data_IF_338961164163
#
_entry.id   IF_338961164163
#
_cell.length_a   1.000
_cell.length_b   1.000
_cell.length_c   1.000
_cell.angle_alpha   90.00
_cell.angle_beta   90.00
_cell.angle_gamma   90.00
#
_symmetry.space_group_name_H-M   'P 1'
#
loop_
_entity.id
_entity.type
_entity.pdbx_description
1 polymer ?
#
# COMPACT_ATOMS: atom_id res chain seq x y z
N UNK A 1 4.03 -16.85 -23.20
CA UNK A 1 3.54 -15.16 -23.78
C UNK A 1 3.24 -14.49 -22.87
N UNK A 2 4.13 -13.38 -22.82
CA UNK A 2 3.17 -12.42 -21.73
C UNK A 2 2.23 -11.66 -22.55
N UNK A 3 1.11 -11.16 -21.77
CA UNK A 3 -0.19 -10.68 -22.13
C UNK A 3 0.18 -9.12 -22.80
N UNK A 4 -0.67 -8.66 -23.21
CA UNK A 4 -0.11 -7.98 -24.34
C UNK A 4 -1.65 -6.61 -24.26
N UNK A 5 -1.10 -5.48 -24.52
CA UNK A 5 -2.19 -4.03 -24.70
C UNK A 5 -1.88 -3.94 -25.78
N UNK A 6 -3.15 -3.63 -26.66
CA UNK A 6 -3.34 -2.93 -28.33
C UNK A 6 -3.57 -2.02 -28.02
N UNK A 7 -3.11 -0.72 -28.31
CA UNK A 7 -3.97 0.59 -28.79
C UNK A 7 -4.10 1.21 -30.16
N UNK A 8 -5.62 1.02 -30.31
CA UNK A 8 -6.25 1.24 -31.59
C UNK A 8 -5.91 2.75 -32.06
N UNK A 9 -5.11 3.01 -33.32
CA UNK A 9 -4.97 4.58 -33.44
C UNK A 9 -4.20 4.14 -35.04
N UNK A 10 -3.68 4.94 -35.34
CA UNK A 10 -3.05 5.24 -36.98
C UNK A 10 -1.31 4.57 -37.32
N UNK A 11 -1.55 3.68 -36.04
CA UNK A 11 -0.18 2.87 -36.09
C UNK A 11 -0.69 1.82 -35.01
N UNK A 12 -0.71 0.31 -35.10
CA UNK A 12 -1.04 -0.23 -34.05
C UNK A 12 0.04 -0.70 -33.19
N UNK A 13 0.06 -0.30 -31.58
CA UNK A 13 1.73 -0.68 -30.84
C UNK A 13 1.04 -1.79 -30.17
N UNK A 14 1.33 -2.46 -29.57
CA UNK A 14 1.72 -3.82 -28.54
C UNK A 14 2.51 -3.29 -27.27
N UNK A 15 2.23 -3.92 -26.14
CA UNK A 15 2.77 -2.97 -25.20
C UNK A 15 2.87 -4.47 -24.28
N UNK A 16 3.84 -5.10 -23.91
CA UNK A 16 4.21 -6.53 -23.56
C UNK A 16 4.46 -5.78 -21.77
N UNK A 17 3.29 -6.31 -20.64
CA UNK A 17 3.28 -6.84 -18.90
C UNK A 17 3.68 -8.02 -18.63
N UNK A 18 3.88 -8.06 -17.35
CA UNK A 18 3.86 -9.21 -16.54
C UNK A 18 2.48 -9.59 -16.53
N UNK A 19 1.23 -8.94 -16.30
CA UNK A 19 -0.18 -8.89 -15.75
C UNK A 19 -1.12 -7.68 -16.64
N UNK A 20 -2.14 -8.20 -16.93
CA UNK A 20 -3.09 -7.24 -17.10
C UNK A 20 -4.54 -7.76 -17.14
N UNK A 21 -5.07 -6.14 -16.49
CA UNK A 21 -6.46 -6.33 -15.77
C UNK A 21 -7.67 -5.92 -16.75
N UNK A 22 -8.04 -6.21 -17.45
CA UNK A 22 -9.28 -5.69 -18.33
C UNK A 22 -10.69 -5.09 -17.88
N UNK A 23 -11.14 -4.90 -18.06
CA UNK A 23 -12.31 -4.35 -17.59
C UNK A 23 -13.79 -4.45 -17.23
N UNK A 24 -13.79 -5.97 -16.65
CA UNK A 24 -14.19 -7.30 -15.97
C UNK A 24 -13.89 -6.49 -14.77
N UNK A 25 -15.45 -6.64 -13.87
CA UNK A 25 -15.38 -6.61 -12.41
C UNK A 25 -15.20 -7.27 -11.59
N UNK A 26 -13.68 -8.09 -12.03
CA UNK A 26 -12.67 -9.05 -11.13
C UNK A 26 -11.67 -8.72 -10.60
N UNK A 27 -11.16 -7.35 -11.02
CA UNK A 27 -9.69 -7.15 -11.12
C UNK A 27 -9.35 -7.08 -9.76
N UNK A 28 -9.49 -6.95 -8.63
CA UNK A 28 -8.99 -6.76 -6.85
C UNK A 28 -9.07 -7.96 -6.63
N UNK A 29 -9.67 -9.13 -6.59
CA UNK A 29 -9.12 -10.72 -6.87
C UNK A 29 -7.81 -11.06 -7.11
N UNK A 30 -7.47 -10.98 -8.46
CA UNK A 30 -6.64 -11.21 -9.51
C UNK A 30 -5.34 -10.24 -9.31
N UNK A 31 -5.54 -9.52 -9.10
CA UNK A 31 -4.56 -8.28 -8.73
C UNK A 31 -3.76 -8.65 -7.31
N UNK A 32 -4.89 -8.61 -6.24
CA UNK A 32 -4.31 -9.20 -5.22
C UNK A 32 -3.60 -10.26 -5.27
N UNK A 33 -3.75 -11.41 -5.13
CA UNK A 33 -3.68 -13.01 -5.56
C UNK A 33 -2.01 -13.15 -6.04
N UNK A 34 -2.08 -12.37 -7.25
CA UNK A 34 -1.13 -12.99 -8.07
C UNK A 34 0.36 -11.61 -8.05
N UNK A 35 0.15 -10.26 -7.88
CA UNK A 35 0.79 -9.18 -7.60
C UNK A 35 1.01 -9.03 -5.96
N UNK A 36 0.12 -9.11 -4.99
CA UNK A 36 0.40 -8.31 -3.58
C UNK A 36 0.44 -9.45 -2.90
N UNK A 37 -0.11 -11.10 -3.01
CA UNK A 37 0.19 -11.90 -1.77
C UNK A 37 1.56 -11.78 -1.95
N UNK A 38 2.27 -12.01 -2.76
CA UNK A 38 3.94 -12.75 -2.68
C UNK A 38 4.13 -11.75 -2.12
N UNK A 39 4.42 -10.51 -2.14
CA UNK A 39 4.60 -9.24 -1.40
C UNK A 39 4.55 -9.07 0.62
N UNK A 40 3.40 -9.58 0.25
CA UNK A 40 2.87 -10.08 1.85
C UNK A 40 3.80 -11.03 2.44
N UNK A 41 4.38 -12.21 1.92
CA UNK A 41 4.73 -13.44 1.92
C UNK A 41 6.27 -12.81 1.94
N UNK A 42 6.97 -12.42 1.11
CA UNK A 42 7.97 -11.53 1.23
C UNK A 42 8.35 -10.91 2.23
N UNK A 43 7.85 -10.08 2.89
CA UNK A 43 7.68 -9.05 4.60
C UNK A 43 8.64 -10.22 5.05
N UNK A 44 6.88 -11.86 5.34
CA UNK A 44 7.71 -12.50 6.51
C UNK A 44 8.88 -13.31 6.44
N UNK A 45 9.35 -13.10 5.27
CA UNK A 45 11.12 -13.90 4.94
C UNK A 45 11.93 -12.91 5.15
N UNK A 46 11.49 -11.08 5.26
CA UNK A 46 12.75 -10.31 5.45
C UNK A 46 12.84 -9.44 4.64
N UNK A 47 12.20 -9.42 3.28
CA UNK A 47 12.34 -8.76 2.49
C UNK A 47 11.21 -7.28 2.25
N UNK A 48 11.88 -5.80 2.01
CA UNK A 48 11.18 -4.98 1.36
C UNK A 48 10.41 -5.02 0.63
N UNK A 49 8.76 -5.11 0.84
CA UNK A 49 8.06 -4.87 -0.69
C UNK A 49 7.35 -3.13 -0.69
N UNK A 50 6.95 -2.91 -1.89
CA UNK A 50 6.56 -1.28 -2.61
C UNK A 50 5.50 -1.80 -3.28
N UNK A 51 4.50 -0.85 -3.46
CA UNK A 51 3.32 -0.86 -4.38
C UNK A 51 2.93 0.37 -4.69
N UNK A 52 2.85 0.34 -5.78
CA UNK A 52 3.05 2.05 -6.58
C UNK A 52 1.40 1.99 -7.93
N UNK A 53 0.77 2.85 -7.05
CA UNK A 53 -0.35 2.50 -8.40
C UNK A 53 -0.63 4.51 -9.17
N UNK A 54 0.14 4.07 -10.42
CA UNK A 54 0.27 4.79 -10.92
C UNK A 54 -0.63 4.99 -12.29
N UNK A 55 -0.92 6.64 -12.94
CA UNK A 55 -1.67 6.69 -13.83
C UNK A 55 -2.14 7.83 -13.88
N UNK A 56 -2.87 8.51 -14.86
CA UNK A 56 -3.40 10.03 -14.81
C UNK A 56 -4.71 10.15 -13.84
N UNK A 57 -5.15 11.26 -13.55
CA UNK A 57 -5.71 11.95 -13.37
C UNK A 57 -7.73 10.98 -13.41
N UNK A 58 -8.48 10.41 -12.47
CA UNK A 58 -9.43 9.71 -12.73
C UNK A 58 -9.21 8.63 -13.65
N UNK A 59 -8.13 7.99 -13.58
CA UNK A 59 -7.62 6.35 -13.29
C UNK A 59 -7.93 5.57 -12.55
N UNK A 60 -8.59 5.73 -11.56
CA UNK A 60 -8.54 4.87 -10.46
C UNK A 60 -7.62 4.56 -9.27
N UNK A 61 -6.23 5.18 -9.52
CA UNK A 61 -5.77 4.81 -8.21
C UNK A 61 -6.19 4.79 -7.07
N UNK A 62 -6.65 6.17 -6.22
CA UNK A 62 -8.03 5.73 -5.20
C UNK A 62 -8.32 4.88 -5.06
N UNK A 63 -8.78 4.31 -6.01
CA UNK A 63 -9.35 3.32 -5.85
C UNK A 63 -8.78 1.84 -5.94
N UNK A 64 -8.39 1.93 -6.44
CA UNK A 64 -7.53 0.61 -6.40
C UNK A 64 -6.43 0.44 -4.52
N UNK A 65 -5.98 1.16 -4.71
CA UNK A 65 -5.49 1.40 -3.13
C UNK A 65 -6.42 1.37 -1.83
N UNK A 66 -7.26 2.57 -1.91
CA UNK A 66 -8.26 2.19 -1.24
C UNK A 66 -7.99 3.19 -0.11
N UNK A 67 -7.62 3.93 -0.18
CA UNK A 67 -7.29 5.38 0.70
C UNK A 67 -8.45 6.50 0.92
N UNK A 68 -9.18 6.67 0.40
CA UNK A 68 -10.33 7.69 1.18
C UNK A 68 -11.63 7.71 -0.15
N UNK A 69 -11.96 6.68 -0.70
CA UNK A 69 -12.99 6.56 -1.87
C UNK A 69 -13.91 5.00 -1.37
N UNK A 70 -13.88 4.14 -0.86
CA UNK A 70 -14.49 2.77 -1.42
C UNK A 70 -15.41 2.29 0.55
N UNK A 71 -15.55 3.68 1.42
CA UNK A 71 -16.13 3.02 2.35
C UNK A 71 -17.92 3.20 2.17
N UNK A 72 -17.98 4.17 1.12
CA UNK A 72 -19.14 4.14 0.75
C UNK A 72 -20.30 3.34 -0.33
N UNK A 73 -19.36 2.33 -0.62
CA UNK A 73 -19.84 1.45 -1.95
C UNK A 73 -19.43 0.42 -1.29
N UNK A 74 -19.27 0.22 -0.18
CA UNK A 74 -19.11 -1.31 0.88
C UNK A 74 -18.71 -2.35 -0.28
N UNK A 75 -17.39 -2.20 -1.24
CA UNK A 75 -16.07 -2.52 -1.83
C UNK A 75 -14.95 -2.65 -1.24
N UNK A 76 -14.97 -1.91 0.16
CA UNK A 76 -13.68 -1.45 0.56
C UNK A 76 -12.53 -2.86 1.01
N UNK A 77 -12.91 -3.90 1.15
CA UNK A 77 -12.30 -4.94 1.29
C UNK A 77 -12.24 -5.50 0.02
N UNK A 78 -12.18 -5.01 -1.40
CA UNK A 78 -11.38 -5.21 -2.70
C UNK A 78 -10.32 -4.09 -2.71
N UNK A 79 -10.05 -3.43 -2.11
CA UNK A 79 -8.74 -2.44 -2.11
C UNK A 79 -7.54 -2.82 -1.83
N UNK A 80 -6.17 -2.77 -2.46
CA UNK A 80 -5.11 -2.97 -1.71
C UNK A 80 -4.85 -3.19 -0.09
N UNK A 81 -4.67 -1.94 0.13
CA UNK A 81 -4.27 -1.69 1.33
C UNK A 81 -5.27 -2.50 2.64
N UNK A 82 -6.78 -2.34 2.76
CA UNK A 82 -7.47 -3.16 3.57
C UNK A 82 -7.00 -4.43 3.31
N UNK A 83 -6.94 -5.32 2.26
CA UNK A 83 -6.55 -6.84 2.28
C UNK A 83 -4.88 -7.05 2.53
N UNK A 84 -4.25 -6.20 2.07
CA UNK A 84 -2.68 -6.30 2.23
C UNK A 84 -2.72 -6.14 4.07
N UNK A 85 -3.27 -5.30 4.78
CA UNK A 85 -3.38 -5.48 6.18
C UNK A 85 -3.66 -6.96 6.79
N UNK A 86 -4.99 -6.84 6.10
CA UNK A 86 -5.36 -7.96 6.92
C UNK A 86 -5.12 -9.37 6.72
N UNK A 87 -3.98 -9.80 5.75
CA UNK A 87 -3.20 -10.85 5.43
C UNK A 87 -1.76 -10.62 6.12
N UNK A 88 -1.38 -9.53 6.41
CA UNK A 88 -0.26 -8.81 7.31
C UNK A 88 -0.94 -9.70 8.68
N UNK A 89 -2.05 -8.75 9.28
CA UNK A 89 -1.92 -9.56 10.73
C UNK A 89 -2.36 -11.06 11.15
N UNK A 90 -3.27 -11.43 9.94
CA UNK A 90 -3.72 -13.09 9.77
C UNK A 90 -2.51 -13.50 10.29
N UNK A 91 -1.19 -12.56 9.12
CA UNK A 91 0.52 -13.99 9.52
C UNK A 91 0.88 -13.76 11.04
N UNK A 92 0.39 -12.40 11.42
CA UNK A 92 0.93 -11.66 12.77
C UNK A 92 0.56 -13.22 13.58
N UNK A 93 -0.86 -13.28 13.37
CA UNK A 93 -1.68 -14.29 14.44
C UNK A 93 -0.69 -15.70 14.40
N UNK A 94 -0.88 -16.22 13.20
CA UNK A 94 -0.65 -17.39 12.85
C UNK A 94 0.83 -17.59 13.39
N UNK A 95 1.78 -16.89 13.14
CA UNK A 95 3.22 -16.84 13.90
C UNK A 95 3.29 -16.92 15.25
N UNK A 96 2.68 -15.83 16.27
CA UNK A 96 2.17 -15.44 17.41
C UNK A 96 1.91 -16.95 18.00
N UNK A 97 0.78 -17.98 17.70
CA UNK A 97 -0.07 -19.06 17.70
C UNK A 97 1.12 -19.99 17.83
N UNK A 98 2.37 -19.96 16.97
CA UNK A 98 3.06 -21.18 16.81
C UNK A 98 3.76 -20.75 17.60
N UNK A 99 4.33 -20.05 17.95
CA UNK A 99 5.27 -19.40 19.26
C UNK A 99 6.60 -19.05 18.38
N UNK A 100 6.41 -19.21 17.26
CA UNK A 100 7.92 -18.92 16.22
C UNK A 100 8.54 -17.14 16.74
N UNK A 101 7.56 -16.50 16.98
CA UNK A 101 8.28 -14.86 17.11
C UNK A 101 7.08 -14.04 17.55
N UNK A 102 7.68 -13.08 18.24
CA UNK A 102 6.99 -11.94 18.34
C UNK A 102 6.65 -10.70 17.42
N UNK A 103 5.92 -10.64 16.54
CA UNK A 103 5.79 -9.37 15.13
C UNK A 103 4.92 -8.49 16.35
N UNK A 104 5.86 -6.95 16.05
CA UNK A 104 5.30 -5.17 16.35
C UNK A 104 4.91 -4.85 14.94
N UNK A 105 3.54 -4.11 14.95
CA UNK A 105 3.60 -3.74 13.70
C UNK A 105 3.24 -2.13 13.51
N UNK A 106 4.16 -1.53 12.84
CA UNK A 106 3.84 0.04 13.18
C UNK A 106 3.92 0.54 12.09
N UNK A 107 2.79 1.88 11.80
CA UNK A 107 2.21 2.81 10.83
C UNK A 107 2.61 4.27 10.54
N UNK A 108 3.48 4.72 9.32
CA UNK A 108 3.14 5.92 9.15
C UNK A 108 2.84 6.33 8.05
N UNK A 109 2.35 7.24 7.90
CA UNK A 109 1.63 7.69 6.91
C UNK A 109 1.86 9.45 6.16
N UNK A 110 2.04 9.58 5.17
CA UNK A 110 2.47 10.62 4.32
C UNK A 110 1.63 11.28 3.58
N UNK A 111 1.86 12.42 3.39
CA UNK A 111 1.90 13.40 2.29
C UNK A 111 2.42 13.91 1.20
N UNK A 112 3.14 13.75 0.08
CA UNK A 112 4.08 14.76 -0.46
C UNK A 112 3.20 15.45 -1.49
N UNK A 113 3.37 17.04 -0.60
CA UNK A 113 2.86 17.78 -1.94
C UNK A 113 3.69 19.02 -1.67
N UNK A 114 4.13 19.69 -3.19
CA UNK A 114 4.31 20.77 -3.41
C UNK A 114 5.92 20.52 -2.36
N UNK A 115 6.32 19.36 -3.05
CA UNK A 115 8.03 18.84 -2.45
C UNK A 115 8.15 19.25 -1.23
N UNK A 116 6.93 19.11 -0.43
CA UNK A 116 7.22 19.32 1.32
C UNK A 116 6.43 18.02 1.83
N UNK A 117 7.32 17.32 2.22
CA UNK A 117 6.73 15.91 2.94
C UNK A 117 5.57 16.31 4.53
N UNK A 118 4.19 16.17 4.26
CA UNK A 118 3.72 16.02 5.23
C UNK A 118 3.51 14.83 6.23
N UNK A 119 3.19 14.46 7.35
CA UNK A 119 2.92 13.59 8.01
C UNK A 119 1.52 13.87 8.55
N UNK A 120 0.57 12.55 7.89
CA UNK A 120 -0.96 12.89 8.10
C UNK A 120 -1.36 11.76 9.41
N UNK A 121 -0.68 11.49 10.14
CA UNK A 121 -0.96 11.07 11.51
C UNK A 121 -0.71 11.67 12.67
N UNK A 122 -0.28 12.99 12.54
CA UNK A 122 0.47 13.89 13.24
C UNK A 122 -1.02 14.75 14.13
N UNK A 123 -1.27 14.50 15.30
CA UNK A 123 -2.23 15.46 15.54
C UNK A 123 -2.16 16.82 15.53
N UNK A 124 -2.89 17.57 15.68
CA UNK A 124 -3.66 18.92 15.27
C UNK A 124 -2.58 19.69 16.23
N UNK A 125 -1.66 19.46 17.48
CA UNK A 125 -1.28 19.62 18.55
C UNK A 125 0.45 19.82 18.43
N UNK A 126 0.85 19.18 17.22
CA UNK A 126 2.04 18.74 16.60
C UNK A 126 2.17 19.14 15.27
N UNK A 127 2.15 20.65 15.33
CA UNK A 127 2.01 21.68 13.96
C UNK A 127 3.55 22.02 13.64
N UNK A 128 4.52 21.88 14.58
CA UNK A 128 6.05 21.63 13.49
C UNK A 128 6.60 20.27 13.82
N UNK A 129 6.07 19.58 13.75
CA UNK A 129 7.37 18.00 12.52
C UNK A 129 8.17 18.72 11.96
N UNK A 130 9.23 18.81 12.37
CA UNK A 130 10.84 18.86 11.51
C UNK A 130 10.62 17.28 10.82
N UNK A 131 10.21 17.25 9.75
CA UNK A 131 9.96 16.08 9.26
C UNK A 131 11.21 16.17 8.29
N UNK A 132 12.58 15.52 8.37
CA UNK A 132 13.46 15.37 7.60
C UNK A 132 13.91 14.36 7.00
N UNK A 133 13.94 14.10 5.85
CA UNK A 133 14.81 13.24 4.99
C UNK A 133 16.24 13.05 4.89
N UNK A 134 16.62 11.98 5.72
CA UNK A 134 17.84 11.88 5.52
C UNK A 134 18.39 10.61 5.02
N UNK A 135 19.69 10.52 4.83
CA UNK A 135 20.28 9.71 4.07
C UNK A 135 21.30 9.42 4.94
N UNK A 136 21.89 7.88 5.35
CA UNK A 136 22.33 7.12 6.12
C UNK A 136 23.27 6.08 5.53
N UNK A 137 25.06 6.54 5.36
CA UNK A 137 25.53 5.65 4.69
C UNK A 137 25.34 5.05 3.10
N UNK A 138 25.04 6.34 2.44
CA UNK A 138 24.37 6.32 1.09
C UNK A 138 23.80 5.52 0.84
N UNK A 139 23.14 5.14 1.21
CA UNK A 139 21.75 3.58 0.55
C UNK A 139 20.67 3.54 1.19
N UNK A 140 20.74 3.90 2.67
CA UNK A 140 19.94 3.68 3.70
C UNK A 140 18.77 5.31 3.79
N UNK A 141 17.78 4.98 3.30
CA UNK A 141 17.40 6.60 3.05
C UNK A 141 15.93 6.31 4.45
N UNK A 142 15.96 7.42 5.27
CA UNK A 142 15.45 7.39 7.18
C UNK A 142 15.12 8.56 6.68
N UNK A 143 13.16 8.61 6.96
CA UNK A 143 12.67 10.20 7.20
C UNK A 143 12.64 9.91 9.09
N UNK A 144 12.71 11.11 9.32
CA UNK A 144 12.80 11.56 11.03
C UNK A 144 11.78 12.78 11.29
N UNK A 145 11.97 12.64 12.52
CA UNK A 145 10.53 13.67 13.13
C UNK A 145 8.97 13.13 12.67
N UNK A 146 8.59 12.31 12.06
CA UNK A 146 7.48 11.71 11.70
C UNK A 146 7.16 10.53 12.95
N UNK A 147 5.44 10.73 13.16
CA UNK A 147 4.77 9.66 13.91
C UNK A 147 4.84 8.17 13.46
N UNK A 148 4.80 7.65 14.46
CA UNK A 148 4.75 6.43 14.06
C UNK A 148 3.62 5.55 14.83
N UNK A 149 2.68 4.92 14.48
CA UNK A 149 1.89 4.43 15.35
C UNK A 149 2.00 3.04 15.25
N UNK A 150 2.01 2.52 16.81
CA UNK A 150 1.79 0.76 17.21
C UNK A 150 0.36 0.30 16.96
N UNK A 151 0.22 -0.53 16.07
CA UNK A 151 -1.13 -1.09 15.78
C UNK A 151 -1.30 -2.52 16.12
N UNK A 152 -2.49 -2.76 16.72
CA UNK A 152 -2.48 -4.49 16.97
C UNK A 152 -3.50 -5.03 16.67
N UNK A 153 -4.53 -4.40 15.19
CA UNK A 153 -5.31 -5.32 14.04
C UNK A 153 -5.16 -4.34 12.88
N UNK A 154 -5.95 -5.56 11.88
CA UNK A 154 -6.44 -4.18 11.18
C UNK A 154 -7.05 -3.20 11.36
N UNK A 155 -8.04 -3.53 12.31
CA UNK A 155 -9.13 -2.57 12.34
C UNK A 155 -8.27 -1.10 12.57
N UNK A 156 -7.60 -1.30 13.81
CA UNK A 156 -6.73 -0.20 13.56
C UNK A 156 -6.06 0.38 13.28
N UNK A 157 -5.24 0.02 12.35
CA UNK A 157 -4.28 0.29 11.33
C UNK A 157 -5.52 1.25 10.08
N UNK A 158 -6.51 0.43 9.67
CA UNK A 158 -7.73 1.43 9.06
C UNK A 158 -8.34 2.58 9.91
N UNK A 159 -8.26 2.12 11.13
CA UNK A 159 -8.76 3.29 11.49
C UNK A 159 -7.56 4.37 12.03
N UNK A 160 -6.76 4.06 11.95
CA UNK A 160 -5.37 5.22 12.32
C UNK A 160 -5.49 5.88 10.46
N UNK A 161 -5.42 5.45 9.53
CA UNK A 161 -5.18 6.12 8.18
C UNK A 161 -6.68 6.46 8.23
N UNK A 162 -7.92 6.89 8.73
CA UNK A 162 -9.02 7.10 8.57
C UNK A 162 -9.73 6.37 7.47
N UNK A 163 -9.73 5.22 7.27
CA UNK A 163 -10.09 4.35 6.08
C UNK A 163 -11.08 3.81 6.45
#
# INVERSE_FOLDING_TARGET
>A
VLPEVSVKGYAARSFPFDQVYGEGAEPSGKLFGECISPLVEGLFEGYNGTVLAYGQTGAGKTYTMGTHAVADEGRSWEAVIPRATAMIFSKVAELTAEGRCSVAVRVSFFEVYQNSLRDLLATKGNKEQNIEIRERGGTDISVEGHTETAVESAAELEAALQM
#
